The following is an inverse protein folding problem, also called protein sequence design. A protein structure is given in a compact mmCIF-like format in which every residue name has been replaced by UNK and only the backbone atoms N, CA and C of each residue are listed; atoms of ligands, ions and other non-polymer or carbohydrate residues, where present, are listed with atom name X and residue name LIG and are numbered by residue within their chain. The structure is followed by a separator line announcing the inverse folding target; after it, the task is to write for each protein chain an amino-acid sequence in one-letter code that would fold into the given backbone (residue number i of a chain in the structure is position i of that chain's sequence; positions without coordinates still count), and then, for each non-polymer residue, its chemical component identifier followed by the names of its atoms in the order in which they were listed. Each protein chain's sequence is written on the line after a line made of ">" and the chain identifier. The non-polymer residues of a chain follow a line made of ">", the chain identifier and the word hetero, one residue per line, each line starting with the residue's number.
data_IF_432288217725
#
_entry.id   IF_432288217725
#
_cell.length_a   1.000
_cell.length_b   1.000
_cell.length_c   1.000
_cell.angle_alpha   90.00
_cell.angle_beta   90.00
_cell.angle_gamma   90.00
#
_symmetry.space_group_name_H-M   'P 1'
#
loop_
_entity.id
_entity.type
_entity.pdbx_description
1 polymer ?
#
# COMPACT_ATOMS: atom_id res chain seq x y z
N UNK A 1 -5.53 32.75 -6.84
CA UNK A 1 -5.56 34.46 -6.18
C UNK A 1 -4.72 34.26 -4.98
N UNK A 2 -4.69 35.19 -4.59
CA UNK A 2 -3.72 35.37 -2.84
C UNK A 2 -4.05 34.26 -1.63
N UNK A 3 -5.96 34.25 -1.80
CA UNK A 3 -6.63 33.32 -1.11
C UNK A 3 -6.18 31.76 -0.98
N UNK A 4 -5.27 31.06 -2.34
CA UNK A 4 -4.91 30.03 -2.71
C UNK A 4 -3.17 29.72 -1.63
N UNK A 5 -2.65 30.73 -1.56
CA UNK A 5 -1.60 30.64 -1.09
C UNK A 5 -1.02 30.03 0.27
N UNK A 6 -2.32 30.08 0.87
CA UNK A 6 -1.98 29.65 2.67
C UNK A 6 -2.62 28.13 2.22
N UNK A 7 -3.64 27.53 1.70
CA UNK A 7 -3.91 26.44 1.55
C UNK A 7 -3.41 25.48 1.09
N UNK A 8 -2.19 26.34 -0.19
CA UNK A 8 -1.15 24.97 -0.69
C UNK A 8 -0.38 25.17 -0.06
N UNK A 9 0.13 25.69 0.94
CA UNK A 9 1.27 25.43 2.34
C UNK A 9 0.42 24.61 2.87
N UNK A 10 -0.25 24.71 3.28
CA UNK A 10 -1.17 23.74 4.10
C UNK A 10 -0.86 22.52 3.43
N UNK A 11 -1.70 22.20 2.47
CA UNK A 11 -1.68 21.21 1.67
C UNK A 11 -0.42 20.37 1.87
N UNK A 12 0.60 21.01 1.27
CA UNK A 12 2.10 20.29 0.97
C UNK A 12 1.98 20.12 2.42
N UNK A 13 2.02 20.69 3.57
CA UNK A 13 2.67 20.86 5.14
C UNK A 13 1.67 18.81 5.36
N UNK A 14 0.68 18.92 4.98
CA UNK A 14 -0.09 17.43 5.35
C UNK A 14 0.38 16.15 4.77
N UNK A 15 0.73 16.53 3.23
CA UNK A 15 1.40 15.80 2.24
C UNK A 15 2.76 15.56 2.46
N UNK A 16 3.51 15.95 3.38
CA UNK A 16 4.15 16.16 4.21
C UNK A 16 4.46 14.95 5.17
N UNK A 17 3.68 15.33 5.90
CA UNK A 17 3.60 14.47 6.63
C UNK A 17 2.59 12.84 6.73
N UNK A 18 1.82 13.10 5.71
CA UNK A 18 1.29 11.47 4.82
C UNK A 18 2.78 11.21 4.45
N UNK A 19 3.52 11.85 3.91
CA UNK A 19 5.14 11.18 3.26
C UNK A 19 4.76 10.80 1.60
N UNK A 20 4.27 12.11 1.39
CA UNK A 20 4.29 11.90 -0.85
C UNK A 20 5.29 12.72 -0.86
N UNK A 21 5.86 12.22 -2.70
CA UNK A 21 6.93 12.57 -2.67
C UNK A 21 6.98 14.03 -2.88
N UNK A 22 7.56 14.85 -3.20
CA UNK A 22 8.79 15.19 -2.98
C UNK A 22 9.47 14.49 -2.14
N UNK A 23 8.62 15.03 -0.79
CA UNK A 23 9.05 14.92 0.57
C UNK A 23 8.99 13.58 1.39
N UNK A 24 9.02 12.32 0.59
CA UNK A 24 8.67 11.23 1.08
C UNK A 24 9.88 10.05 1.65
N UNK A 25 11.09 10.87 1.40
CA UNK A 25 12.34 10.06 2.26
C UNK A 25 12.65 10.12 3.54
N UNK A 26 11.74 10.61 4.62
CA UNK A 26 11.96 10.46 5.96
C UNK A 26 11.14 9.12 5.87
N UNK A 27 10.15 8.75 4.92
CA UNK A 27 9.24 7.56 4.97
C UNK A 27 9.91 5.94 5.20
N UNK A 28 10.67 5.88 4.10
CA UNK A 28 11.32 4.62 4.09
C UNK A 28 12.59 4.20 4.78
N UNK A 29 13.38 5.26 5.35
CA UNK A 29 14.40 5.24 6.15
C UNK A 29 13.47 4.76 7.72
N UNK A 30 13.14 5.84 8.50
CA UNK A 30 11.78 5.16 9.30
C UNK A 30 11.73 4.22 9.58
N UNK A 31 10.61 4.07 8.50
CA UNK A 31 10.10 2.67 8.47
C UNK A 31 11.20 1.36 8.91
N UNK A 32 12.49 1.25 8.37
CA UNK A 32 13.40 0.63 7.98
C UNK A 32 14.12 0.42 9.68
N UNK A 33 14.40 1.90 9.96
CA UNK A 33 14.57 1.61 11.59
C UNK A 33 13.90 1.59 12.95
N UNK A 34 12.46 1.16 12.72
CA UNK A 34 11.67 0.57 13.43
C UNK A 34 11.35 -0.96 13.39
N UNK A 35 10.68 -1.52 14.89
CA UNK A 35 10.03 -2.96 14.81
C UNK A 35 8.88 -3.30 13.86
N UNK A 36 8.32 -3.78 13.24
CA UNK A 36 7.13 -4.53 12.13
C UNK A 36 5.97 -3.88 12.75
N UNK A 37 5.51 -4.02 14.49
CA UNK A 37 4.56 -3.42 15.16
C UNK A 37 4.43 -1.92 15.27
N UNK A 38 5.49 -1.22 15.27
CA UNK A 38 5.73 0.25 15.27
C UNK A 38 5.42 1.19 14.22
N UNK A 39 6.29 -0.21 12.99
CA UNK A 39 5.99 0.55 11.29
C UNK A 39 4.53 0.04 10.60
N UNK A 40 3.43 -0.05 11.71
CA UNK A 40 2.34 -0.75 11.36
C UNK A 40 1.62 0.11 11.96
N UNK A 41 1.86 0.80 12.33
CA UNK A 41 0.87 2.15 13.37
C UNK A 41 1.03 3.60 12.42
N UNK A 42 2.57 3.73 11.96
CA UNK A 42 3.51 4.94 11.36
C UNK A 42 2.48 4.55 10.21
N UNK A 43 2.58 3.18 9.52
CA UNK A 43 2.28 3.19 8.37
C UNK A 43 0.36 3.09 8.00
N UNK A 44 -0.21 3.34 9.36
CA UNK A 44 -1.87 3.10 9.39
C UNK A 44 -2.68 4.36 10.31
N UNK A 45 -2.39 4.51 11.77
CA UNK A 45 -2.74 5.09 12.37
C UNK A 45 -2.60 6.82 12.22
N UNK A 46 -1.14 6.71 11.77
CA UNK A 46 -0.98 8.20 11.80
C UNK A 46 -0.85 8.98 10.71
N UNK A 47 -1.45 7.92 9.72
CA UNK A 47 -1.98 8.63 7.92
C UNK A 47 -3.50 8.94 8.51
N UNK A 48 -4.08 8.52 9.50
CA UNK A 48 -5.81 9.03 9.15
C UNK A 48 -5.60 9.93 9.84
N UNK A 49 -5.32 10.99 10.63
CA UNK A 49 -5.64 12.56 11.11
C UNK A 49 -5.05 13.26 9.68
N UNK A 50 -3.89 13.01 8.81
CA UNK A 50 -3.61 13.92 7.85
C UNK A 50 -4.70 13.91 6.99
N UNK A 51 -5.47 12.68 6.50
CA UNK A 51 -6.32 12.62 5.50
C UNK A 51 -7.66 12.93 5.94
N UNK A 52 -8.51 12.72 7.27
CA UNK A 52 -9.16 13.39 7.44
C UNK A 52 -8.75 14.97 6.99
N UNK A 53 -8.08 15.40 7.72
CA UNK A 53 -8.43 17.03 7.57
C UNK A 53 -8.34 17.30 5.76
N UNK A 54 -7.01 16.52 5.07
CA UNK A 54 -7.42 16.73 3.29
C UNK A 54 -8.62 16.63 2.98
N UNK A 55 -9.30 15.57 3.38
CA UNK A 55 -10.40 14.95 2.95
C UNK A 55 -11.69 16.42 2.86
N UNK A 56 -11.80 16.80 4.31
CA UNK A 56 -11.84 18.32 4.85
C UNK A 56 -12.08 19.09 3.88
N UNK A 57 -10.93 19.50 4.19
CA UNK A 57 -10.56 21.04 3.25
C UNK A 57 -10.27 20.84 1.39
N UNK A 58 -10.73 19.50 0.65
CA UNK A 58 -10.81 18.95 -0.38
C UNK A 58 -11.13 20.08 -1.66
N UNK A 59 -12.19 20.83 -1.14
CA UNK A 59 -13.05 21.61 -2.18
C UNK A 59 -12.50 22.88 -2.02
N UNK A 60 -11.25 23.52 -1.41
CA UNK A 60 -10.39 24.62 -1.10
C UNK A 60 -9.14 23.97 -2.30
N UNK A 61 -8.15 22.89 -2.14
CA UNK A 61 -7.04 22.53 -2.69
C UNK A 61 -6.99 22.64 -3.60
N UNK A 62 -5.84 23.48 -4.62
CA UNK A 62 -5.24 23.54 -5.87
C UNK A 62 -5.37 21.86 -6.78
N UNK A 63 -6.28 22.00 -7.85
CA UNK A 63 -5.99 20.39 -8.77
C UNK A 63 -4.76 20.24 -9.15
N UNK A 64 -3.71 21.46 -9.50
CA UNK A 64 -2.53 21.05 -9.87
C UNK A 64 -1.36 20.90 -9.29
N UNK A 65 -2.05 21.17 -8.01
CA UNK A 65 -0.87 20.67 -6.85
C UNK A 65 -1.14 18.70 -6.37
N UNK A 66 -2.38 18.79 -6.66
CA UNK A 66 -2.93 17.16 -6.16
C UNK A 66 -2.40 16.76 -7.50
N UNK A 67 -2.24 16.45 -8.64
CA UNK A 67 -2.33 16.37 -9.38
C UNK A 67 -0.61 16.23 -10.02
N UNK A 68 0.14 17.08 -9.48
CA UNK A 68 1.48 17.06 -9.40
C UNK A 68 2.02 15.90 -8.81
N UNK A 69 2.06 16.00 -7.80
CA UNK A 69 2.55 15.94 -6.13
C UNK A 69 1.76 14.24 -5.94
N UNK A 70 0.53 13.38 -6.84
CA UNK A 70 -0.20 12.24 -6.94
C UNK A 70 0.74 11.67 -8.15
N UNK A 71 1.41 12.13 -9.06
CA UNK A 71 1.80 11.29 -10.04
C UNK A 71 3.43 11.31 -10.02
N UNK A 72 3.95 12.25 -9.25
CA UNK A 72 5.17 11.83 -8.71
C UNK A 72 5.55 10.90 -8.14
N UNK A 73 4.35 10.75 -6.67
CA UNK A 73 4.54 9.83 -5.44
C UNK A 73 4.18 8.53 -5.95
N UNK A 74 3.24 8.00 -7.34
CA UNK A 74 3.44 6.57 -8.11
C UNK A 74 4.32 6.31 -8.60
N UNK A 75 5.16 7.25 -9.50
CA UNK A 75 6.64 7.00 -9.75
C UNK A 75 7.21 6.89 -8.90
N UNK A 76 7.75 7.39 -8.07
CA UNK A 76 8.50 7.33 -6.83
C UNK A 76 8.47 6.14 -5.65
N UNK A 77 7.05 6.05 -5.82
CA UNK A 77 7.26 4.48 -5.25
C UNK A 77 6.85 3.28 -6.18
N UNK A 78 6.71 3.13 -7.48
CA UNK A 78 6.70 2.48 -8.10
C UNK A 78 8.31 2.09 -8.29
N UNK A 79 8.98 2.65 -8.78
CA UNK A 79 10.66 2.93 -8.99
C UNK A 79 12.02 2.77 -7.74
N UNK A 80 10.94 3.54 -6.65
CA UNK A 80 11.40 3.14 -5.26
C UNK A 80 11.54 1.42 -4.72
N UNK A 81 10.77 1.22 -4.97
CA UNK A 81 10.37 -0.17 -4.69
C UNK A 81 11.40 -1.41 -5.12
N UNK A 82 11.37 -1.23 -6.83
CA UNK A 82 11.80 -2.60 -7.32
C UNK A 82 13.49 -2.84 -6.93
N UNK A 83 13.96 -1.56 -5.92
CA UNK A 83 15.28 -2.19 -5.89
C UNK A 83 15.35 -2.63 -4.59
N UNK A 84 14.33 -2.78 -3.47
CA UNK A 84 14.76 -3.06 -1.89
C UNK A 84 14.35 -4.57 -1.78
N UNK A 85 15.18 -5.09 -1.00
CA UNK A 85 15.54 -6.40 -0.46
C UNK A 85 15.01 -6.51 0.83
N UNK A 86 14.45 -5.17 1.30
CA UNK A 86 14.02 -5.13 3.03
C UNK A 86 12.09 -4.50 2.86
N UNK A 87 11.76 -5.65 3.66
CA UNK A 87 10.05 -5.86 3.48
C UNK A 87 9.83 -4.03 4.01
N UNK A 88 10.30 -3.75 5.32
CA UNK A 88 9.92 -2.58 5.55
C UNK A 88 9.70 -1.31 4.39
N UNK A 89 10.84 -1.23 3.85
CA UNK A 89 11.16 -0.31 2.84
C UNK A 89 10.00 -0.90 1.35
N UNK A 90 9.70 -1.84 0.90
CA UNK A 90 8.89 -2.28 0.26
C UNK A 90 7.70 -1.54 0.77
N UNK A 91 7.30 -1.98 2.09
CA UNK A 91 6.31 -1.42 2.08
C UNK A 91 5.96 0.27 2.66
N UNK A 92 6.83 0.77 3.05
CA UNK A 92 7.41 2.39 2.59
C UNK A 92 6.95 2.65 1.29
N UNK A 93 7.66 2.31 0.26
CA UNK A 93 7.39 2.35 -1.36
C UNK A 93 6.19 2.08 -1.58
N UNK A 94 5.44 1.14 -1.15
CA UNK A 94 3.98 1.24 -1.20
C UNK A 94 2.97 1.79 -0.83
N UNK A 95 3.25 2.67 0.33
CA UNK A 95 2.71 3.77 0.99
C UNK A 95 2.56 4.67 0.02
N UNK A 96 3.54 4.87 -0.64
CA UNK A 96 4.05 6.38 -0.98
C UNK A 96 3.09 6.25 -2.13
N UNK A 97 3.09 5.03 -3.44
CA UNK A 97 2.64 4.46 -4.45
C UNK A 97 0.85 4.91 -4.26
N UNK A 98 0.55 3.68 -2.72
CA UNK A 98 -1.28 3.94 -2.68
C UNK A 98 -2.06 5.35 -2.34
N UNK A 99 -1.01 6.58 -1.36
CA UNK A 99 -1.42 7.76 -1.02
C UNK A 99 -1.39 8.37 -2.48
N UNK A 100 -0.74 8.43 -3.25
CA UNK A 100 -0.45 9.01 -4.86
C UNK A 100 -2.07 8.81 -5.51
N UNK A 101 -2.23 7.45 -5.50
CA UNK A 101 -3.76 7.22 -6.21
C UNK A 101 -4.70 8.02 -5.07
N UNK A 102 -4.86 7.80 -3.99
CA UNK A 102 -5.96 9.12 -3.04
C UNK A 102 -6.16 10.04 -3.46
N UNK A 103 -4.18 10.89 -3.57
CA UNK A 103 -4.56 12.32 -3.58
C UNK A 103 -4.87 12.73 -5.12
N UNK A 104 -4.77 12.03 -5.98
CA UNK A 104 -5.39 12.17 -7.50
C UNK A 104 -6.46 12.79 -7.38
N UNK A 105 -6.82 11.73 -7.05
CA UNK A 105 -9.28 11.35 -6.92
C UNK A 105 -9.94 12.31 -5.93
N UNK A 106 -9.13 13.12 -4.80
CA UNK A 106 -9.37 13.49 -3.56
C UNK A 106 -10.49 14.93 -4.11
N UNK A 107 -9.71 15.39 -5.09
CA UNK A 107 -10.14 16.68 -5.63
C UNK A 107 -11.85 16.52 -6.61
N UNK A 108 -11.38 15.49 -7.39
CA UNK A 108 -12.51 15.12 -8.08
C UNK A 108 -13.65 14.13 -7.42
N UNK A 109 -13.67 13.22 -6.32
CA UNK A 109 -14.24 12.45 -5.51
C UNK A 109 -13.68 12.33 -4.11
N UNK A 110 -14.44 13.13 -2.82
CA UNK A 110 -13.66 12.74 -1.89
C UNK A 110 -13.92 11.54 -1.38
N UNK A 111 -15.53 11.05 -1.50
CA UNK A 111 -15.96 9.79 -1.07
C UNK A 111 -15.10 9.04 -1.66
N UNK A 112 -14.86 8.59 -2.98
CA UNK A 112 -13.76 7.89 -3.78
C UNK A 112 -12.55 7.62 -3.39
N UNK A 113 -12.10 9.13 -2.43
CA UNK A 113 -10.54 8.98 -2.23
C UNK A 113 -10.34 8.32 -0.49
N UNK A 114 -11.51 8.20 0.13
CA UNK A 114 -11.89 7.86 1.48
C UNK A 114 -12.21 6.28 1.64
N UNK A 115 -12.83 6.00 0.47
CA UNK A 115 -12.75 4.19 0.06
C UNK A 115 -11.75 3.99 -0.46
N UNK A 116 -10.81 4.11 -1.10
CA UNK A 116 -9.43 3.69 -1.55
C UNK A 116 -8.75 3.98 0.02
N UNK A 117 -8.73 5.10 0.89
CA UNK A 117 -7.74 5.10 1.79
C UNK A 117 -8.02 4.01 2.87
N UNK A 118 -9.32 3.60 2.90
CA UNK A 118 -9.96 2.64 3.91
C UNK A 118 -9.28 0.94 3.75
N UNK A 119 -9.46 0.74 2.47
CA UNK A 119 -8.79 -0.21 1.84
C UNK A 119 -7.47 -0.77 1.79
N UNK A 120 -6.81 0.68 1.26
CA UNK A 120 -5.31 0.61 1.60
C UNK A 120 -4.71 0.06 3.77
N UNK A 121 -5.79 0.94 4.17
CA UNK A 121 -5.35 0.88 5.45
C UNK A 121 -6.06 -0.59 6.13
N UNK A 122 -6.64 -1.28 5.49
CA UNK A 122 -7.31 -2.68 5.88
C UNK A 122 -5.95 -3.63 5.00
N UNK A 123 -5.59 -3.19 3.68
CA UNK A 123 -4.45 -4.25 3.43
C UNK A 123 -3.09 -4.10 3.53
N UNK A 124 -3.06 -2.98 4.41
CA UNK A 124 -1.47 -2.81 4.89
C UNK A 124 -1.27 -3.38 6.58
N UNK A 125 -2.29 -2.95 7.18
CA UNK A 125 -2.77 -4.18 8.82
C UNK A 125 -2.62 -5.57 8.17
N UNK A 126 -3.37 -6.14 6.96
CA UNK A 126 -3.34 -7.44 6.83
C UNK A 126 -1.27 -7.50 6.30
N UNK A 127 -0.94 -6.65 5.77
CA UNK A 127 0.46 -7.69 5.26
C UNK A 127 1.20 -7.33 6.58
N UNK A 128 1.39 -6.18 7.55
CA UNK A 128 1.94 -6.14 8.64
C UNK A 128 1.81 -7.34 9.91
N UNK A 129 0.72 -7.36 9.87
CA UNK A 129 0.14 -8.56 10.80
C UNK A 129 0.59 -9.77 10.43
N UNK A 130 0.64 -10.35 9.48
CA UNK A 130 0.99 -11.67 8.59
C UNK A 130 2.63 -11.85 8.57
N UNK A 131 3.81 -10.57 8.61
CA UNK A 131 4.60 -10.33 8.35
C UNK A 131 5.40 -10.33 10.11
N UNK A 132 4.75 -9.68 10.80
CA UNK A 132 5.12 -10.22 12.46
C UNK A 132 4.76 -11.86 12.95
N UNK A 133 3.55 -12.06 12.60
CA UNK A 133 3.42 -13.82 12.77
C UNK A 133 4.27 -14.43 12.28
N UNK A 134 5.33 -14.06 10.88
CA UNK A 134 6.20 -14.94 10.13
C UNK A 134 7.38 -14.46 11.30
N UNK A 135 7.49 -12.89 12.13
CA UNK A 135 9.14 -12.63 12.20
C UNK A 135 9.72 -12.42 11.08
N UNK A 136 9.01 -11.80 9.46
CA UNK A 136 9.98 -11.49 8.64
C UNK A 136 10.21 -9.83 8.16
N UNK A 137 11.47 -9.85 7.97
CA UNK A 137 11.90 -8.86 7.84
C UNK A 137 12.58 -8.19 6.20
N UNK A 138 13.11 -9.73 5.73
CA UNK A 138 14.08 -9.60 4.67
C UNK A 138 13.25 -10.75 3.78
N UNK A 139 12.96 -10.18 2.25
CA UNK A 139 12.51 -11.36 1.50
C UNK A 139 12.80 -12.33 1.46
N UNK A 140 14.05 -13.16 1.90
CA UNK A 140 14.44 -14.45 2.09
C UNK A 140 13.88 -14.94 3.49
N UNK A 141 13.41 -14.13 4.33
CA UNK A 141 12.70 -14.63 5.48
C UNK A 141 11.28 -15.08 4.96
N UNK A 142 10.59 -14.05 4.23
CA UNK A 142 9.28 -14.67 3.70
C UNK A 142 9.83 -16.03 2.48
N UNK A 143 10.34 -16.02 2.18
CA UNK A 143 11.11 -17.11 0.78
C UNK A 143 11.14 -18.69 2.07
N UNK A 144 11.62 -18.80 3.07
CA UNK A 144 11.75 -19.71 3.98
C UNK A 144 10.67 -19.79 4.39
N UNK A 145 9.44 -19.08 4.74
CA UNK A 145 8.69 -19.35 5.74
C UNK A 145 7.51 -20.16 5.31
N UNK A 146 7.65 -20.48 4.12
CA UNK A 146 6.57 -21.58 3.07
C UNK A 146 6.77 -23.05 3.83
N UNK A 147 7.82 -23.16 3.50
CA UNK A 147 7.82 -24.67 4.73
C UNK A 147 7.31 -24.96 5.98
N UNK A 148 6.99 -23.59 6.84
CA UNK A 148 6.76 -23.56 8.31
C UNK A 148 5.47 -23.14 8.44
N UNK A 149 4.75 -22.16 7.89
CA UNK A 149 3.45 -21.77 7.57
C UNK A 149 2.62 -21.43 6.18
N UNK A 150 2.72 -22.65 5.30
CA UNK A 150 2.16 -22.61 3.74
C UNK A 150 0.76 -21.63 4.07
N UNK A 151 -0.32 -21.96 5.11
CA UNK A 151 -1.35 -21.04 4.69
C UNK A 151 -1.44 -19.74 5.07
N UNK A 152 -0.10 -19.42 5.82
CA UNK A 152 -0.19 -17.47 5.79
C UNK A 152 0.46 -17.54 4.79
N UNK A 153 1.17 -18.10 4.31
CA UNK A 153 2.61 -17.09 3.37
C UNK A 153 1.34 -17.25 1.85
N UNK A 154 0.43 -18.29 1.61
CA UNK A 154 -0.11 -18.08 0.60
C UNK A 154 -1.39 -16.96 0.82
N UNK A 155 -1.95 -16.78 1.64
CA UNK A 155 -2.68 -15.39 1.97
C UNK A 155 -1.78 -14.52 2.20
N UNK A 156 -0.88 -14.16 2.78
CA UNK A 156 0.05 -13.05 2.58
C UNK A 156 0.38 -12.67 0.74
N UNK A 157 0.21 -14.19 0.16
CA UNK A 157 0.75 -13.71 -1.31
C UNK A 157 -0.02 -13.03 -2.19
N UNK A 158 -1.70 -13.96 -1.74
CA UNK A 158 -2.88 -12.93 -2.12
C UNK A 158 -2.63 -11.62 -1.90
N UNK A 159 -2.96 -11.20 -0.52
CA UNK A 159 -3.05 -9.65 -0.74
C UNK A 159 -1.40 -8.66 -0.58
N UNK A 160 -0.67 -9.65 -1.32
CA UNK A 160 0.46 -8.53 -1.90
C UNK A 160 0.16 -8.23 -3.22
N UNK A 161 -0.52 -9.31 -4.21
CA UNK A 161 -1.34 -9.32 -5.34
C UNK A 161 -2.56 -8.19 -5.04
N UNK A 162 -3.52 -8.35 -4.21
CA UNK A 162 -4.48 -7.53 -3.83
C UNK A 162 -4.05 -5.84 -3.81
N UNK A 163 -2.93 -5.72 -2.40
CA UNK A 163 -2.20 -4.51 -3.15
C UNK A 163 -1.91 -4.02 -4.86
N UNK A 164 -0.99 -4.93 -6.02
CA UNK A 164 -1.13 -4.71 -6.77
C UNK A 164 -2.06 -4.25 -7.66
N UNK A 165 -3.31 -4.64 -7.18
CA UNK A 165 -4.91 -4.05 -7.53
C UNK A 165 -4.94 -5.21 -8.80
N UNK A 166 -4.65 -6.24 -8.94
CA UNK A 166 -5.03 -7.47 -9.78
C UNK A 166 -6.59 -7.68 -9.46
N UNK A 167 -7.48 -7.77 -10.74
CA UNK A 167 -8.49 -8.57 -11.11
C UNK A 167 -8.60 -9.94 -9.88
N UNK A 168 -9.03 -10.55 -9.56
CA UNK A 168 -10.08 -10.83 -8.33
C UNK A 168 -10.37 -10.18 -7.40
N UNK A 169 -9.57 -9.51 -7.16
CA UNK A 169 -9.12 -9.24 -5.68
C UNK A 169 -9.32 -7.89 -5.82
N UNK A 170 -9.68 -7.26 -4.14
CA UNK A 170 -10.07 -6.21 -3.96
C UNK A 170 -9.37 -4.69 -4.25
N UNK A 171 -8.12 -4.90 -3.88
CA UNK A 171 -7.32 -4.15 -4.46
C UNK A 171 -7.43 -2.97 -6.23
N UNK A 172 -8.15 -4.15 -6.75
CA UNK A 172 -8.71 -3.66 -7.92
C UNK A 172 -9.40 -2.80 -8.13
N UNK A 173 -10.39 -3.05 -7.30
CA UNK A 173 -11.80 -2.14 -7.09
C UNK A 173 -11.37 -0.53 -6.81
N UNK A 174 -10.65 0.21 -5.90
CA UNK A 174 -10.42 1.52 -5.58
C UNK A 174 -10.09 1.72 -7.22
N UNK A 175 -8.82 1.16 -7.78
CA UNK A 175 -7.85 1.67 -8.99
C UNK A 175 -8.84 1.98 -10.16
N UNK A 176 -9.81 0.77 -10.39
CA UNK A 176 -10.60 0.78 -11.44
C UNK A 176 -11.65 1.97 -10.75
N UNK A 177 -12.33 2.21 -10.26
CA UNK A 177 -13.44 3.54 -9.77
C UNK A 177 -12.66 4.82 -10.05
N UNK A 178 -11.67 4.59 -9.69
CA UNK A 178 -10.70 6.10 -9.86
C UNK A 178 -10.43 6.28 -11.03
N UNK A 179 -10.37 5.21 -12.44
CA UNK A 179 -10.53 5.16 -13.62
C UNK A 179 -11.23 6.21 -14.34
N UNK A 180 -12.78 5.44 -13.95
CA UNK A 180 -13.82 5.81 -14.04
C UNK A 180 -14.01 6.76 -14.08
N UNK A 181 -13.99 7.47 -12.97
CA UNK A 181 -14.17 8.43 -12.51
C UNK A 181 -13.52 10.12 -13.44
N UNK A 182 -11.65 9.49 -13.06
CA UNK A 182 -10.84 9.99 -13.75
C UNK A 182 -11.57 10.34 -15.68
N UNK A 183 -11.82 9.61 -16.37
CA UNK A 183 -12.61 9.55 -17.64
C UNK A 183 -13.68 10.45 -17.67
N UNK A 184 -14.65 10.02 -16.77
CA UNK A 184 -15.89 10.97 -16.57
C UNK A 184 -15.94 12.32 -16.56
N UNK A 185 -14.36 12.90 -15.59
CA UNK A 185 -14.48 14.30 -15.51
C UNK A 185 -13.53 14.47 -17.15
N UNK A 186 -13.36 13.57 -18.02
CA UNK A 186 -12.91 14.02 -18.95
C UNK A 186 -11.02 14.25 -18.87
N UNK A 187 -10.48 13.52 -18.03
CA UNK A 187 -8.77 13.88 -17.72
C UNK A 187 -8.61 12.13 -17.88
N UNK A 188 -8.95 11.49 -19.18
CA UNK A 188 -8.15 10.52 -20.12
C UNK A 188 -6.76 10.15 -20.29
N UNK A 189 -6.02 11.34 -20.27
CA UNK A 189 -4.70 11.58 -20.39
C UNK A 189 -4.00 11.25 -19.05
N UNK A 190 -4.65 11.63 -17.67
CA UNK A 190 -4.16 11.69 -16.54
C UNK A 190 -4.46 10.29 -16.04
N UNK A 191 -5.78 9.53 -16.44
CA UNK A 191 -5.54 8.05 -15.93
C UNK A 191 -5.09 7.21 -16.82
N UNK A 192 -4.73 7.20 -18.06
CA UNK A 192 -3.41 6.05 -18.82
C UNK A 192 -1.99 6.80 -18.01
N UNK A 193 -1.67 7.77 -18.00
CA UNK A 193 -0.41 7.87 -17.41
C UNK A 193 -0.50 7.43 -15.75
N UNK A 194 -1.25 7.42 -14.97
CA UNK A 194 -1.11 6.79 -13.68
C UNK A 194 -1.58 5.30 -13.97
N UNK A 195 -2.02 4.70 -14.84
CA UNK A 195 -2.14 3.41 -15.27
C UNK A 195 -0.53 2.87 -15.40
N UNK A 196 -0.21 3.76 -16.34
CA UNK A 196 0.96 3.01 -16.96
C UNK A 196 2.56 3.04 -15.73
N UNK A 197 2.39 3.68 -14.94
CA UNK A 197 2.91 4.27 -14.11
C UNK A 197 2.65 3.20 -12.78
N UNK A 198 1.54 2.78 -12.70
CA UNK A 198 1.43 1.73 -11.55
C UNK A 198 2.00 0.40 -12.05
N UNK A 199 2.02 0.07 -13.56
CA UNK A 199 3.04 -1.22 -13.66
C UNK A 199 4.01 -1.14 -12.85
N UNK A 200 4.60 -0.34 -12.85
CA UNK A 200 6.26 -0.67 -11.88
C UNK A 200 5.84 -1.00 -10.48
N UNK A 201 4.65 -0.01 -9.61
CA UNK A 201 4.67 -0.96 -8.70
C UNK A 201 4.41 -2.22 -8.56
N UNK A 202 3.66 -3.16 -9.68
CA UNK A 202 3.23 -4.55 -9.96
C UNK A 202 4.69 -5.09 -10.27
N UNK A 203 5.53 -5.11 -10.59
CA UNK A 203 6.58 -5.70 -10.98
C UNK A 203 7.32 -5.88 -9.31
N UNK A 204 7.41 -5.03 -8.41
CA UNK A 204 7.94 -5.34 -7.52
C UNK A 204 7.20 -6.48 -6.41
N UNK A 205 5.72 -6.12 -6.32
CA UNK A 205 5.03 -7.06 -5.80
C UNK A 205 4.86 -8.55 -6.58
N UNK A 206 5.05 -8.69 -7.66
CA UNK A 206 5.37 -10.12 -8.68
C UNK A 206 6.69 -10.43 -8.34
N UNK A 207 7.47 -9.37 -8.40
CA UNK A 207 8.66 -10.58 -7.32
C UNK A 207 8.68 -11.16 -6.28
N UNK A 208 8.05 -10.24 -5.51
CA UNK A 208 8.06 -10.95 -3.80
C UNK A 208 7.06 -12.09 -4.42
N UNK A 209 6.03 -12.08 -4.63
CA UNK A 209 5.30 -12.97 -4.75
C UNK A 209 6.15 -14.33 -5.37
N UNK A 210 6.36 -14.37 -6.43
CA UNK A 210 7.42 -15.50 -7.26
C UNK A 210 8.55 -15.77 -5.83
N UNK A 211 9.28 -15.29 -5.00
CA UNK A 211 10.40 -15.59 -4.28
C UNK A 211 9.24 -16.39 -2.73
N UNK A 212 8.63 -15.90 -2.74
CA UNK A 212 7.51 -16.41 -1.43
C UNK A 212 7.28 -17.86 -2.20
N UNK A 213 6.37 -18.06 -3.55
CA UNK A 213 5.63 -19.47 -3.27
C UNK A 213 5.82 -20.04 -4.79
N UNK A 214 6.49 -19.60 -5.84
CA UNK A 214 6.77 -20.28 -6.47
C UNK A 214 8.32 -20.73 -7.22
N UNK A 215 9.09 -20.54 -5.90
CA UNK A 215 10.62 -20.47 -6.06
C UNK A 215 10.62 -21.64 -4.48
N UNK A 216 10.87 -22.81 -4.41
CA UNK A 216 11.13 -22.79 -3.24
C UNK A 216 13.21 -22.92 -2.70
N UNK A 217 13.23 -21.95 -2.10
CA UNK A 217 14.68 -21.77 -2.04
C UNK A 217 15.05 -22.89 -0.75
N UNK A 218 16.48 -22.60 -0.17
CA UNK A 218 17.09 -23.87 0.49
C UNK A 218 16.62 -23.49 1.81
N UNK A 219 15.99 -24.59 2.78
CA UNK A 219 15.95 -24.45 4.29
C UNK A 219 16.88 -24.48 4.67
N UNK A 220 17.27 -24.21 6.10
CA UNK A 220 18.27 -24.56 6.76
C UNK A 220 18.56 -25.54 7.58
N UNK A 221 19.45 -25.99 8.27
CA UNK A 221 19.35 -27.32 8.80
C UNK A 221 18.35 -27.29 9.96
N UNK A 222 18.13 -26.57 10.63
CA UNK A 222 17.55 -26.27 11.78
C UNK A 222 15.99 -26.22 11.41
N UNK A 223 15.37 -26.09 10.65
CA UNK A 223 14.02 -26.07 10.12
C UNK A 223 13.57 -26.91 10.69
N UNK A 224 14.02 -28.20 10.54
CA UNK A 224 12.86 -29.70 11.19
C UNK A 224 12.60 -29.36 12.95
N UNK A 225 13.64 -28.54 13.42
CA UNK A 225 13.34 -28.14 15.23
C UNK A 225 11.40 -27.48 15.16
N UNK A 226 12.16 -26.45 13.94
CA UNK A 226 10.46 -25.21 13.75
C UNK A 226 8.84 -26.29 13.69
N UNK A 227 9.72 -27.56 12.50
CA UNK A 227 8.16 -27.99 12.62
C UNK A 227 7.65 -29.07 13.71
N UNK A 228 8.28 -29.11 15.03
CA UNK A 228 7.26 -29.36 15.95
C UNK A 228 6.98 -28.46 16.92
N UNK A 229 7.41 -27.43 17.21
CA UNK A 229 6.74 -26.31 17.72
C UNK A 229 4.91 -26.16 17.09
N UNK A 230 4.16 -25.86 17.82
CA UNK A 230 3.01 -25.61 17.95
C UNK A 230 2.96 -24.12 17.66
N UNK A 231 2.51 -23.51 16.79
CA UNK A 231 2.45 -22.00 16.36
C UNK A 231 0.70 -21.44 16.64
N UNK A 232 0.86 -20.16 17.86
CA UNK A 232 -0.52 -19.95 17.54
C UNK A 232 -1.38 -19.63 17.18
N UNK A 233 -2.43 -19.70 16.96
CA UNK A 233 -3.47 -18.86 15.96
C UNK A 233 -3.49 -17.33 16.35
N UNK A 234 -3.48 -17.52 15.49
CA UNK A 234 -4.00 -15.32 15.11
C UNK A 234 -5.25 -15.34 14.73
N UNK A 235 -6.40 -15.46 15.26
CA UNK A 235 -7.71 -14.92 14.92
C UNK A 235 -8.25 -14.09 14.21
N UNK A 236 -7.19 -13.17 14.83
CA UNK A 236 -7.60 -11.62 14.59
C UNK A 236 -7.03 -11.24 13.18
N UNK A 237 -5.53 -11.94 13.21
CA UNK A 237 -4.97 -12.07 11.50
C UNK A 237 -5.77 -12.87 10.48
N UNK A 238 -6.53 -13.71 10.56
CA UNK A 238 -7.27 -14.54 10.24
C UNK A 238 -8.67 -13.23 9.12
N UNK A 239 -8.89 -12.75 10.56
CA UNK A 239 -10.10 -11.98 9.73
C UNK A 239 -9.61 -10.66 9.31
N UNK A 240 -8.76 -10.20 9.08
CA UNK A 240 -8.19 -8.90 8.66
C UNK A 240 -7.82 -9.26 6.97
N UNK A 241 -7.36 -10.70 7.30
CA UNK A 241 -6.45 -11.08 6.03
C UNK A 241 -7.75 -11.36 4.84
N UNK A 242 -8.92 -12.16 5.60
CA UNK A 242 -9.58 -12.69 4.72
C UNK A 242 -10.75 -11.28 4.13
N UNK A 243 -10.94 -10.14 4.52
CA UNK A 243 -11.19 -8.81 4.68
C UNK A 243 -10.56 -8.49 3.74
N UNK A 244 -9.33 -8.74 3.24
CA UNK A 244 -8.44 -8.20 2.40
C UNK A 244 -8.47 -8.63 0.94
N UNK A 245 -8.65 -10.24 1.20
CA UNK A 245 -9.10 -10.41 -0.46
C UNK A 245 -10.22 -10.48 -0.82
N UNK A 246 -11.62 -10.26 0.35
CA UNK A 246 -12.56 -10.89 -0.64
C UNK A 246 -13.92 -10.03 -0.73
N UNK A 247 -13.64 -8.56 -0.37
CA UNK A 247 -14.35 -7.12 -0.04
C UNK A 247 -15.25 -7.11 -1.69
N UNK A 248 -14.24 -7.45 -3.11
CA UNK A 248 -14.92 -7.05 -4.05
C UNK A 248 -15.81 -7.21 -4.77
N UNK A 249 -16.56 -8.43 -4.49
CA UNK A 249 -18.39 -8.59 -4.30
C UNK A 249 -19.30 -7.76 -4.11
N UNK A 250 -18.04 -7.22 -2.74
CA UNK A 250 -19.63 -5.85 -2.00
C UNK A 250 -19.25 -4.93 -2.43
N UNK A 251 -18.63 -4.34 -3.40
CA UNK A 251 -18.50 -3.06 -4.07
C UNK A 251 -19.79 -2.41 -4.74
N UNK A 252 -20.14 -1.44 -4.50
CA UNK A 252 -21.87 -1.20 -5.13
C UNK A 252 -21.56 -0.90 -6.79
N UNK A 253 -22.18 -1.44 -7.23
CA UNK A 253 -22.57 -1.05 -8.77
C UNK A 253 -22.79 -0.02 -9.54
#
# INVERSE_FOLDING_TARGET
>A
SLTDLPVNILSIAIMMKLGLAPLHFWMPEVLQGISLTTGMILSTWQKIAPMTLLIQISHLININLTIALGITSILIGGWGGIGQTQLRKIMAFSSIGHLGWIIIILKFDPQLSLFNFILYLIMTTAVFLSLTSISAVKMLDISTSWAKTPALTSTLMLIMLSLAGLPPLTGFAPKLLIILELIKQNATALATMIMLISLLALFFYLRLTYLITLTLPPNTPNSLIVWRTTHPSYLLTAMINTMAIILLPMTPN
#
